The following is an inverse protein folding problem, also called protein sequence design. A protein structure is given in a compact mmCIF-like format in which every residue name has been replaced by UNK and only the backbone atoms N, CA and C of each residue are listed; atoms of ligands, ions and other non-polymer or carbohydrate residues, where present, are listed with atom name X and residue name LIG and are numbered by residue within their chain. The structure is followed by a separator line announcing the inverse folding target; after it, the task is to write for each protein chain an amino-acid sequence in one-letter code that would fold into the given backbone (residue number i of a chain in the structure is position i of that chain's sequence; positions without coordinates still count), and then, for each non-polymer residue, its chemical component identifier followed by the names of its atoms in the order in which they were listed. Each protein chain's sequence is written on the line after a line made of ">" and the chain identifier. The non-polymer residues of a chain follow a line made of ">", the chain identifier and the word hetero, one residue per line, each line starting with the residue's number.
data_IF_322716079692
#
_entry.id   IF_322716079692
#
_cell.length_a   1.000
_cell.length_b   1.000
_cell.length_c   1.000
_cell.angle_alpha   90.00
_cell.angle_beta   90.00
_cell.angle_gamma   90.00
#
_symmetry.space_group_name_H-M   'P 1'
#
loop_
_entity.id
_entity.type
_entity.pdbx_description
1 polymer ?
#
# COMPACT_ATOMS: atom_id res chain seq x y z
N UNK A 1 -25.50 5.38 -0.12
CA UNK A 1 -24.80 5.20 0.93
C UNK A 1 -23.31 5.78 0.02
N UNK A 2 -22.83 7.20 0.23
CA UNK A 2 -21.40 7.08 -0.31
C UNK A 2 -20.37 7.21 1.27
N UNK A 3 -19.89 5.87 1.58
CA UNK A 3 -18.97 5.83 2.69
C UNK A 3 -17.73 6.25 2.26
N UNK A 4 -17.07 7.19 3.02
CA UNK A 4 -15.84 7.56 2.49
C UNK A 4 -14.78 6.46 1.84
N UNK A 5 -14.86 5.07 2.35
CA UNK A 5 -14.25 3.77 2.05
C UNK A 5 -15.17 3.04 1.36
N UNK A 6 -14.74 3.02 0.01
CA UNK A 6 -15.47 2.36 -1.38
C UNK A 6 -15.31 0.60 -1.14
N UNK A 7 -16.21 -0.20 -2.01
CA UNK A 7 -16.12 -1.38 -1.50
C UNK A 7 -14.82 -2.04 -2.80
N UNK A 8 -14.29 -2.36 -1.54
CA UNK A 8 -12.49 -3.10 -1.89
C UNK A 8 -11.76 -2.47 -1.34
N UNK A 9 -11.82 -1.45 -0.62
CA UNK A 9 -11.03 -1.32 0.46
C UNK A 9 -10.27 -2.04 1.42
N UNK A 10 -8.99 -1.39 1.88
CA UNK A 10 -8.20 -2.37 2.78
C UNK A 10 -9.21 -2.96 4.00
N UNK A 11 -8.59 -3.62 4.32
CA UNK A 11 -9.15 -4.02 5.75
C UNK A 11 -8.23 -3.11 7.01
N UNK A 12 -7.29 -2.86 6.61
CA UNK A 12 -6.09 -1.90 7.37
C UNK A 12 -5.97 -0.86 6.86
N UNK A 13 -6.39 0.48 7.42
CA UNK A 13 -6.08 1.40 6.67
C UNK A 13 -5.26 2.98 7.51
N UNK A 14 -4.89 3.18 7.25
CA UNK A 14 -4.05 4.48 8.09
C UNK A 14 -2.45 5.38 7.21
N UNK A 15 -2.37 5.91 8.12
CA UNK A 15 -1.42 6.57 7.65
C UNK A 15 -0.07 6.50 8.35
N UNK A 16 1.20 5.73 8.04
CA UNK A 16 2.42 5.17 8.29
C UNK A 16 3.26 6.85 8.49
N UNK A 17 3.66 6.93 9.57
CA UNK A 17 4.47 8.58 9.61
C UNK A 17 5.81 8.01 8.98
N UNK A 18 6.72 9.29 8.22
CA UNK A 18 7.77 9.18 7.01
C UNK A 18 8.86 10.06 7.77
N UNK A 19 9.96 10.63 7.38
CA UNK A 19 10.52 11.21 7.62
C UNK A 19 11.07 11.52 6.43
N UNK A 20 10.96 12.91 5.67
CA UNK A 20 11.35 13.16 4.16
C UNK A 20 12.60 13.73 4.20
N UNK A 21 13.53 13.02 3.28
CA UNK A 21 14.70 12.90 2.84
C UNK A 21 15.55 13.62 2.29
N UNK A 22 16.48 14.46 1.45
CA UNK A 22 16.65 14.90 0.58
C UNK A 22 16.29 14.17 -0.74
N UNK A 23 16.76 12.56 -1.03
CA UNK A 23 16.58 12.04 -1.62
C UNK A 23 15.31 11.37 -2.32
N UNK A 24 14.14 12.16 -1.42
CA UNK A 24 12.76 11.70 -1.86
C UNK A 24 11.99 13.67 -2.43
N UNK A 25 12.83 14.14 -2.71
CA UNK A 25 12.96 15.62 -3.15
C UNK A 25 12.32 15.04 -4.63
N UNK A 26 10.97 15.48 -5.08
CA UNK A 26 11.13 15.38 -6.45
C UNK A 26 9.69 14.33 -6.92
N UNK A 27 9.75 13.37 -5.72
CA UNK A 27 9.25 11.97 -5.35
C UNK A 27 7.67 12.27 -5.09
N UNK A 28 6.66 11.50 -5.28
CA UNK A 28 5.32 11.40 -4.93
C UNK A 28 5.43 10.37 -3.71
N UNK A 29 4.24 11.41 -2.41
CA UNK A 29 4.14 10.33 -1.52
C UNK A 29 3.04 9.94 -0.98
N UNK A 30 2.18 9.53 -0.71
CA UNK A 30 1.06 9.44 -0.38
C UNK A 30 1.18 8.44 1.08
N UNK A 31 1.46 9.16 2.06
CA UNK A 31 1.68 8.93 3.36
C UNK A 31 0.70 7.49 3.72
N UNK A 32 -0.26 7.50 3.14
CA UNK A 32 -1.39 6.39 3.15
C UNK A 32 -1.04 5.07 2.99
N UNK A 33 -1.80 3.82 4.23
CA UNK A 33 -0.90 2.74 4.03
C UNK A 33 -2.55 1.70 4.25
N UNK A 34 -2.70 0.96 3.53
CA UNK A 34 -3.71 -0.01 2.95
C UNK A 34 -3.06 -1.13 3.24
N UNK A 35 -3.09 -2.62 3.95
CA UNK A 35 -2.86 -3.68 4.35
C UNK A 35 -4.29 -4.42 4.19
N UNK A 36 -4.88 -5.18 3.08
CA UNK A 36 -5.58 -6.62 3.10
C UNK A 36 -5.24 -7.60 3.96
N UNK A 37 -6.22 -7.56 4.52
CA UNK A 37 -5.49 -8.88 5.38
C UNK A 37 -6.36 -10.28 4.93
N UNK A 38 -5.55 -11.31 4.60
CA UNK A 38 -6.01 -12.36 4.35
C UNK A 38 -5.65 -13.46 5.31
N UNK A 39 -6.86 -14.69 5.23
CA UNK A 39 -6.24 -15.98 6.06
C UNK A 39 -5.32 -17.00 5.22
N UNK A 40 -3.76 -17.51 6.19
CA UNK A 40 -3.23 -18.22 5.62
C UNK A 40 -3.14 -18.72 4.95
N UNK A 41 -4.69 -19.40 4.61
CA UNK A 41 -4.87 -20.90 3.82
C UNK A 41 -6.53 -20.31 3.27
N UNK A 42 -6.32 -20.41 2.17
CA UNK A 42 -7.72 -20.77 1.30
C UNK A 42 -7.84 -18.91 1.27
N UNK A 43 -7.23 -17.97 1.41
CA UNK A 43 -7.31 -15.95 1.27
C UNK A 43 -7.31 -16.20 -0.38
N UNK A 44 -8.62 -15.19 -0.52
CA UNK A 44 -8.24 -14.49 -2.28
C UNK A 44 -8.90 -13.07 -2.41
N UNK A 45 -7.92 -12.78 -2.81
CA UNK A 45 -8.02 -11.09 -2.80
C UNK A 45 -9.00 -11.12 -4.34
N UNK A 46 -9.70 -10.21 -4.09
CA UNK A 46 -10.59 -9.96 -5.21
C UNK A 46 -10.17 -8.83 -6.06
N UNK A 47 -10.72 -8.50 -7.12
CA UNK A 47 -10.39 -8.00 -8.65
C UNK A 47 -10.02 -6.49 -8.20
N UNK A 48 -11.26 -6.43 -7.56
CA UNK A 48 -11.58 -4.81 -6.72
C UNK A 48 -10.31 -4.43 -5.69
N UNK A 49 -10.08 -5.54 -5.00
CA UNK A 49 -8.88 -5.02 -4.08
C UNK A 49 -7.54 -5.01 -4.95
N UNK A 50 -7.37 -5.70 -5.68
CA UNK A 50 -6.24 -5.73 -6.68
C UNK A 50 -5.75 -4.17 -7.15
N UNK A 51 -7.23 -3.89 -7.42
CA UNK A 51 -7.62 -2.39 -8.02
C UNK A 51 -7.00 -0.97 -7.17
N UNK A 52 -7.42 -1.05 -6.12
CA UNK A 52 -7.44 -0.37 -5.06
C UNK A 52 -5.88 -0.77 -4.28
N UNK A 53 -5.42 -1.91 -4.17
CA UNK A 53 -3.74 -1.65 -3.79
C UNK A 53 -2.95 -0.99 -4.86
N UNK A 54 -3.22 -1.33 -6.33
CA UNK A 54 -2.87 -0.54 -7.21
C UNK A 54 -2.59 0.48 -7.27
N UNK A 55 -3.72 1.02 -7.35
CA UNK A 55 -3.62 2.45 -6.36
C UNK A 55 -3.38 3.41 -5.80
N UNK A 56 -2.98 2.83 -4.44
CA UNK A 56 -2.30 3.55 -3.32
C UNK A 56 -1.01 3.20 -3.74
N UNK A 57 -0.47 2.53 -4.38
CA UNK A 57 0.97 2.17 -4.78
C UNK A 57 1.11 3.39 -5.65
N UNK A 58 0.87 3.32 -6.64
CA UNK A 58 0.54 4.54 -7.98
C UNK A 58 1.06 5.43 -7.19
N UNK A 59 -0.19 6.30 -6.10
CA UNK A 59 0.12 7.41 -5.46
C UNK A 59 1.03 7.48 -5.01
N UNK A 60 2.14 6.76 -4.25
CA UNK A 60 3.08 6.52 -3.33
C UNK A 60 2.94 6.09 -2.07
N UNK A 61 1.91 5.48 -2.40
CA UNK A 61 1.94 4.87 -0.78
C UNK A 61 2.13 3.70 -0.60
N UNK A 62 1.85 3.31 0.98
CA UNK A 62 2.12 1.68 1.08
C UNK A 62 0.85 0.87 1.16
N UNK A 63 1.57 0.08 0.51
CA UNK A 63 -0.03 -1.15 0.38
C UNK A 63 0.17 -2.45 -0.04
N UNK A 64 -0.40 -3.38 0.13
CA UNK A 64 0.00 -5.03 0.32
C UNK A 64 -1.11 -5.96 0.73
N UNK A 65 -1.25 -7.31 0.71
CA UNK A 65 -1.91 -8.64 0.84
C UNK A 65 -1.21 -9.06 2.03
N UNK A 66 -1.67 -9.00 3.26
CA UNK A 66 -0.84 -9.59 4.54
C UNK A 66 -1.54 -11.10 5.05
N UNK A 67 -1.17 -12.13 5.22
CA UNK A 67 -1.84 -13.15 5.39
C UNK A 67 -1.20 -13.25 6.74
N UNK A 68 -0.46 -12.69 7.35
CA UNK A 68 -0.02 -12.53 9.06
C UNK A 68 0.54 -11.19 9.32
N UNK A 69 0.64 -11.22 10.78
CA UNK A 69 1.52 -9.41 11.02
C UNK A 69 2.38 -9.39 11.05
N UNK A 70 3.77 -10.09 10.59
CA UNK A 70 4.90 -10.14 10.11
C UNK A 70 5.05 -9.59 8.46
N UNK A 71 4.27 -10.49 7.67
CA UNK A 71 3.92 -10.29 6.09
C UNK A 71 3.59 -8.46 6.23
N UNK A 72 2.67 -8.00 6.78
CA UNK A 72 2.09 -6.57 6.96
C UNK A 72 3.26 -5.61 7.69
N UNK A 73 4.39 -5.91 8.08
CA UNK A 73 4.90 -5.53 8.58
C UNK A 73 6.29 -5.33 7.75
N UNK A 74 6.62 -6.60 6.95
CA UNK A 74 7.85 -6.62 5.85
C UNK A 74 6.95 -5.87 4.42
N UNK A 75 5.96 -5.15 4.71
CA UNK A 75 5.32 -4.68 3.42
C UNK A 75 5.41 -2.98 3.82
N UNK A 76 5.44 -2.96 5.13
CA UNK A 76 5.56 -1.00 5.35
C UNK A 76 7.16 -0.97 5.50
N UNK A 77 7.78 -2.08 6.36
CA UNK A 77 9.16 -1.71 6.25
C UNK A 77 10.12 -1.42 4.66
N UNK A 78 9.97 -2.20 3.25
CA UNK A 78 10.37 -2.42 2.27
C UNK A 78 10.11 -1.13 1.35
N UNK A 79 8.40 -0.38 2.03
CA UNK A 79 8.79 0.92 1.88
C UNK A 79 9.60 2.34 1.89
N UNK A 80 10.50 2.17 3.04
CA UNK A 80 10.93 2.82 3.63
C UNK A 80 12.51 2.92 3.05
N UNK A 81 13.44 1.44 2.57
CA UNK A 81 14.54 1.12 1.98
C UNK A 81 14.36 2.01 0.74
N UNK A 82 13.31 1.80 0.02
CA UNK A 82 13.41 1.98 -1.28
C UNK A 82 13.58 3.40 -1.87
N UNK A 83 13.05 4.05 -1.27
CA UNK A 83 13.25 6.22 -1.31
C UNK A 83 12.33 6.45 -2.69
N UNK A 84 10.94 5.47 -2.90
CA UNK A 84 10.24 5.54 -3.76
C UNK A 84 10.60 6.78 -5.43
N UNK A 85 11.38 6.76 -5.90
CA UNK A 85 11.10 6.96 -7.19
C UNK A 85 10.12 6.36 -8.11
N UNK A 86 9.54 6.73 -8.90
CA UNK A 86 8.07 6.55 -9.69
C UNK A 86 8.80 5.21 -10.23
N UNK A 87 7.77 3.84 -10.77
CA UNK A 87 8.36 3.42 -11.37
C UNK A 87 7.68 3.72 -12.70
N UNK A 88 8.58 4.11 -13.76
CA UNK A 88 8.95 4.34 -15.11
C UNK A 88 7.89 2.89 -15.49
N UNK A 89 7.41 3.22 -16.24
CA UNK A 89 6.04 2.65 -17.41
C UNK A 89 7.18 2.10 -18.57
N UNK A 90 8.08 1.18 -18.51
CA UNK A 90 8.93 0.66 -19.51
C UNK A 90 7.92 -0.52 -19.65
N UNK A 91 7.44 -0.45 -20.99
CA UNK A 91 6.80 -1.83 -21.70
C UNK A 91 4.97 -1.76 -21.11
#
# INVERSE_FOLDING_TARGET
>A
ISMGLTKGSSDLIGWTPVEITPAMVGSTAAVFTAIEVKRSKGGVTTTEQKRFIKRVKQAGGIAGVAASAEAAVDIIGRWNECGHKRPTNEH
#
